data_IF_146281457422
#
_entry.id   IF_146281457422
#
_cell.length_a   1.000
_cell.length_b   1.000
_cell.length_c   1.000
_cell.angle_alpha   90.00
_cell.angle_beta   90.00
_cell.angle_gamma   90.00
#
_symmetry.space_group_name_H-M   'P 1'
#
loop_
_entity.id
_entity.type
_entity.pdbx_description
1 polymer ?
#
# COMPACT_ATOMS: atom_id res chain seq x y z
N UNK A 1 -36.86 50.32 -28.41
CA UNK A 1 -37.23 49.69 -27.76
C UNK A 1 -35.71 48.42 -27.50
N UNK A 2 -34.83 48.49 -26.38
CA UNK A 2 -35.21 49.51 -25.01
C UNK A 2 -33.84 49.20 -24.37
N UNK A 3 -33.57 49.93 -23.09
CA UNK A 3 -32.20 49.76 -22.61
C UNK A 3 -32.34 49.24 -21.31
N UNK A 4 -30.76 48.91 -20.88
CA UNK A 4 -30.36 47.95 -20.05
C UNK A 4 -31.49 47.80 -19.09
N UNK A 5 -31.69 46.51 -18.22
CA UNK A 5 -30.88 45.98 -16.50
C UNK A 5 -30.24 45.20 -16.19
N UNK A 6 -29.08 45.41 -14.82
CA UNK A 6 -28.08 44.50 -14.91
C UNK A 6 -28.32 43.45 -14.40
N UNK A 7 -27.32 42.58 -13.88
CA UNK A 7 -27.62 41.58 -13.06
C UNK A 7 -27.34 41.69 -12.30
N UNK A 8 -28.17 41.64 -10.96
CA UNK A 8 -27.71 42.21 -9.21
C UNK A 8 -26.32 40.67 -8.76
N UNK A 9 -25.49 42.08 -8.01
CA UNK A 9 -24.94 40.85 -6.85
C UNK A 9 -25.99 40.18 -5.72
N UNK A 10 -25.13 39.43 -5.29
CA UNK A 10 -25.33 39.75 -3.38
C UNK A 10 -23.86 39.35 -2.78
N UNK A 11 -23.76 40.25 -2.08
CA UNK A 11 -23.40 40.21 -0.89
C UNK A 11 -21.92 39.62 -0.10
N UNK A 12 -21.28 40.59 0.36
CA UNK A 12 -20.18 40.61 1.22
C UNK A 12 -20.32 39.66 1.78
N UNK A 13 -19.13 39.05 2.47
CA UNK A 13 -18.59 38.47 3.87
C UNK A 13 -17.43 38.96 4.00
N UNK A 14 -17.24 40.09 4.34
CA UNK A 14 -15.82 40.46 5.16
C UNK A 14 -15.41 39.28 6.40
N UNK A 15 -13.92 38.76 6.08
CA UNK A 15 -13.80 38.07 7.58
C UNK A 15 -12.25 37.90 6.80
N UNK A 16 -11.33 39.44 6.84
CA UNK A 16 -10.33 39.55 7.85
C UNK A 16 -9.03 38.23 7.78
N UNK A 17 -8.19 38.58 7.42
CA UNK A 17 -6.66 38.56 8.25
C UNK A 17 -5.26 39.13 7.57
N UNK A 18 -4.99 40.01 7.65
CA UNK A 18 -3.50 40.76 6.72
C UNK A 18 -2.38 40.23 6.83
N UNK A 19 -1.64 40.40 6.36
CA UNK A 19 -0.31 40.63 6.25
C UNK A 19 1.08 39.93 6.87
N UNK A 20 1.56 39.19 6.24
CA UNK A 20 3.13 39.30 6.57
C UNK A 20 3.98 40.45 6.58
N UNK A 21 4.77 40.41 6.48
CA UNK A 21 6.22 40.08 7.43
C UNK A 21 7.25 40.62 8.07
N UNK A 22 8.37 39.37 8.99
CA UNK A 22 9.40 39.22 9.35
C UNK A 22 9.71 40.15 10.56
N UNK A 23 10.56 39.15 10.88
CA UNK A 23 11.85 39.44 11.33
C UNK A 23 12.64 38.63 12.51
N UNK A 24 13.90 37.89 11.91
CA UNK A 24 15.17 38.21 13.24
C UNK A 24 16.09 37.23 12.24
N UNK A 25 17.40 38.24 12.08
CA UNK A 25 18.36 37.46 11.17
C UNK A 25 18.87 36.69 11.96
N UNK A 26 20.15 35.51 11.95
CA UNK A 26 21.13 35.61 11.41
C UNK A 26 21.78 33.83 11.19
N UNK A 27 23.15 33.10 10.97
CA UNK A 27 24.20 33.35 10.35
C UNK A 27 24.27 32.21 9.60
N UNK A 28 25.34 32.12 7.78
CA UNK A 28 24.78 31.43 7.06
C UNK A 28 26.67 30.20 7.63
N UNK A 29 25.94 29.19 7.59
CA UNK A 29 27.27 28.07 8.35
C UNK A 29 27.66 27.53 6.61
N UNK A 30 28.60 28.19 5.89
CA UNK A 30 28.80 27.06 4.32
C UNK A 30 29.40 26.14 4.62
N UNK A 31 28.62 24.70 4.41
CA UNK A 31 29.17 23.52 3.75
C UNK A 31 29.14 23.46 2.86
N UNK A 32 30.69 23.05 2.24
CA UNK A 32 30.94 22.89 0.58
C UNK A 32 30.64 21.58 0.39
N UNK A 33 29.38 20.91 -0.31
CA UNK A 33 29.39 20.15 -0.76
C UNK A 33 30.28 19.55 -1.71
N UNK A 34 31.07 18.67 -2.57
CA UNK A 34 31.54 18.02 -3.80
C UNK A 34 30.47 17.95 -4.48
N UNK A 35 30.60 18.07 -5.68
CA UNK A 35 29.99 18.53 -7.04
C UNK A 35 30.02 16.64 -7.67
N UNK A 36 28.80 15.56 -7.22
CA UNK A 36 28.58 14.73 -7.79
C UNK A 36 28.07 14.95 -9.44
N UNK A 37 28.95 14.54 -10.31
CA UNK A 37 28.41 14.67 -11.45
C UNK A 37 27.51 13.44 -12.00
N UNK A 38 26.28 14.16 -11.91
CA UNK A 38 24.91 13.54 -12.09
C UNK A 38 24.92 13.03 -13.76
N UNK A 39 25.45 12.26 -14.34
CA UNK A 39 25.64 11.84 -15.52
C UNK A 39 23.99 11.43 -15.82
N UNK A 40 22.90 12.37 -15.90
CA UNK A 40 22.06 12.26 -16.51
C UNK A 40 21.97 11.82 -18.22
N UNK A 41 22.26 10.70 -18.19
CA UNK A 41 21.71 10.11 -19.45
C UNK A 41 20.26 10.54 -20.24
N UNK A 42 20.97 11.19 -20.93
CA UNK A 42 19.60 11.85 -21.81
C UNK A 42 18.70 10.94 -22.14
N UNK A 43 17.27 11.39 -21.69
CA UNK A 43 16.24 10.44 -22.21
C UNK A 43 16.15 10.28 -23.43
N UNK A 44 16.55 9.56 -24.69
CA UNK A 44 16.22 9.48 -26.03
C UNK A 44 14.76 8.72 -25.97
N UNK A 45 13.58 10.01 -26.65
CA UNK A 45 12.41 9.96 -26.87
C UNK A 45 12.04 8.49 -27.57
N UNK A 46 12.00 7.37 -26.84
CA UNK A 46 11.26 6.19 -27.15
C UNK A 46 10.10 6.08 -27.31
N UNK A 47 8.88 6.17 -28.31
CA UNK A 47 7.67 6.09 -28.20
C UNK A 47 7.30 4.83 -26.86
N UNK A 48 6.52 5.38 -26.03
CA UNK A 48 6.21 4.66 -24.80
C UNK A 48 5.37 3.77 -25.35
N UNK A 49 5.49 2.41 -25.37
CA UNK A 49 4.98 1.37 -26.06
C UNK A 49 4.32 0.71 -25.03
N UNK A 50 3.01 -0.03 -24.87
CA UNK A 50 2.12 -0.37 -23.91
C UNK A 50 2.65 -1.24 -24.06
N UNK A 51 3.22 -2.42 -23.23
CA UNK A 51 3.46 -3.88 -23.01
C UNK A 51 1.93 -4.72 -22.20
N UNK A 52 1.64 -5.59 -22.38
CA UNK A 52 0.85 -6.71 -21.86
C UNK A 52 1.46 -6.88 -20.96
N UNK A 53 0.47 -7.38 -19.65
CA UNK A 53 0.97 -8.09 -17.90
C UNK A 53 1.56 -9.11 -18.58
N UNK A 54 1.25 -10.05 -18.93
CA UNK A 54 2.04 -11.04 -19.33
C UNK A 54 3.63 -11.00 -20.08
N UNK A 55 3.74 -9.96 -20.23
CA UNK A 55 5.19 -9.35 -21.01
C UNK A 55 6.10 -8.93 -19.69
N UNK A 56 5.09 -7.80 -19.15
CA UNK A 56 5.70 -7.21 -18.19
C UNK A 56 6.14 -7.73 -17.00
N UNK A 57 5.27 -9.02 -16.47
CA UNK A 57 5.62 -9.97 -15.27
C UNK A 57 6.58 -11.13 -15.77
N UNK A 58 7.03 -11.19 -17.40
CA UNK A 58 8.31 -12.16 -17.94
C UNK A 58 9.53 -11.35 -17.49
N UNK A 59 9.52 -10.00 -17.73
CA UNK A 59 10.66 -9.05 -17.99
C UNK A 59 11.27 -8.51 -16.52
N UNK A 60 10.00 -8.79 -15.58
CA UNK A 60 10.26 -8.67 -14.21
C UNK A 60 10.99 -9.64 -13.57
N UNK A 61 10.61 -10.86 -13.78
CA UNK A 61 10.99 -12.60 -13.51
C UNK A 61 12.98 -12.42 -13.67
N UNK A 62 13.13 -11.66 -14.86
CA UNK A 62 14.28 -12.08 -15.46
C UNK A 62 15.51 -10.53 -14.84
N UNK A 63 14.71 -9.68 -14.03
CA UNK A 63 15.32 -8.90 -13.77
C UNK A 63 16.37 -9.46 -12.15
N UNK A 64 17.57 -9.26 -11.51
CA UNK A 64 18.19 -9.76 -10.36
C UNK A 64 17.42 -9.00 -9.66
N UNK A 65 17.38 -9.28 -8.51
CA UNK A 65 16.47 -8.68 -7.05
C UNK A 65 15.11 -8.90 -7.33
N UNK A 66 14.35 -9.17 -7.93
CA UNK A 66 12.96 -8.97 -8.67
C UNK A 66 12.58 -9.18 -7.25
N UNK A 67 11.33 -8.24 -6.78
CA UNK A 67 10.62 -8.89 -5.66
C UNK A 67 9.74 -10.25 -5.55
N UNK A 68 9.38 -11.00 -6.82
CA UNK A 68 9.08 -12.32 -6.95
C UNK A 68 10.28 -13.50 -6.60
N UNK A 69 11.56 -13.01 -6.48
CA UNK A 69 12.64 -14.06 -6.11
C UNK A 69 12.74 -13.72 -4.22
N UNK A 70 11.73 -12.48 -4.53
CA UNK A 70 12.17 -12.52 -2.53
C UNK A 70 11.11 -13.64 -1.82
N UNK A 71 11.15 -14.75 -1.40
CA UNK A 71 10.53 -15.80 -0.96
C UNK A 71 10.82 -15.78 0.89
N UNK A 72 9.89 -15.53 1.93
CA UNK A 72 9.91 -15.61 3.18
C UNK A 72 10.40 -16.93 3.61
N UNK A 73 11.06 -17.16 4.66
CA UNK A 73 11.85 -18.46 5.27
C UNK A 73 10.22 -19.01 5.82
N UNK A 74 10.84 -20.23 5.65
CA UNK A 74 9.26 -20.80 6.03
C UNK A 74 9.50 -20.73 8.03
N UNK A 75 8.59 -20.82 8.44
CA UNK A 75 8.44 -20.97 9.45
C UNK A 75 8.80 -22.00 10.94
N UNK A 76 9.47 -22.01 11.59
CA UNK A 76 10.62 -22.94 12.33
C UNK A 76 9.47 -23.29 13.86
N UNK A 77 8.47 -22.27 13.79
CA UNK A 77 7.95 -22.72 15.07
C UNK A 77 7.11 -23.64 15.12
N UNK A 78 7.14 -24.21 15.76
CA UNK A 78 5.86 -25.38 16.12
C UNK A 78 4.45 -24.86 15.90
N UNK A 79 3.33 -25.67 15.24
CA UNK A 79 2.28 -25.23 15.20
C UNK A 79 1.04 -25.92 16.48
N UNK A 80 0.57 -24.47 17.10
CA UNK A 80 -0.71 -25.22 17.94
C UNK A 80 -1.74 -25.25 17.39
N UNK A 81 -2.21 -26.94 17.45
CA UNK A 81 -3.38 -27.44 16.87
C UNK A 81 -4.99 -27.10 17.78
N UNK A 82 -5.61 -26.05 16.76
CA UNK A 82 -7.01 -25.73 17.25
C UNK A 82 -7.78 -26.11 16.75
N UNK A 83 -9.57 -26.19 17.22
CA UNK A 83 -10.71 -26.43 16.67
C UNK A 83 -10.51 -25.67 15.49
N UNK A 84 -11.23 -25.66 15.05
CA UNK A 84 -11.88 -25.63 13.62
C UNK A 84 -12.88 -24.92 13.29
N UNK A 85 -13.55 -25.47 14.09
CA UNK A 85 -15.08 -25.11 14.75
C UNK A 85 -15.17 -23.84 15.72
N UNK A 86 -14.65 -23.92 17.11
CA UNK A 86 -14.28 -22.97 18.30
C UNK A 86 -13.23 -22.66 18.40
N UNK A 87 -12.09 -22.75 17.99
CA UNK A 87 -10.65 -21.82 18.00
C UNK A 87 -10.24 -22.49 19.48
N UNK A 88 -10.97 -23.51 20.30
CA UNK A 88 -10.15 -24.26 21.44
C UNK A 88 -8.66 -25.05 20.89
N UNK A 89 -7.78 -25.01 21.87
CA UNK A 89 -6.87 -26.00 21.52
C UNK A 89 -7.44 -27.81 21.59
N UNK A 90 -6.79 -28.45 20.55
CA UNK A 90 -7.46 -29.38 20.70
C UNK A 90 -6.08 -30.82 20.18
N UNK A 91 -6.89 -31.59 20.84
CA UNK A 91 -5.90 -33.42 20.49
C UNK A 91 -6.42 -34.06 19.64
N UNK A 92 -7.69 -33.64 18.96
CA UNK A 92 -8.15 -34.77 17.95
C UNK A 92 -8.22 -34.38 16.61
N UNK A 93 -8.23 -35.20 15.77
CA UNK A 93 -8.70 -35.21 14.22
C UNK A 93 -9.05 -36.12 13.64
N UNK A 94 -10.41 -35.74 12.64
CA UNK A 94 -11.18 -36.50 12.04
C UNK A 94 -10.47 -37.17 11.14
N UNK A 95 -9.94 -38.68 11.01
CA UNK A 95 -9.13 -39.29 10.09
C UNK A 95 -9.77 -39.32 8.68
N UNK A 96 -11.34 -39.05 8.39
CA UNK A 96 -12.30 -38.76 7.17
C UNK A 96 -12.31 -37.35 6.52
N UNK A 97 -12.64 -36.52 7.33
CA UNK A 97 -12.16 -34.95 6.98
C UNK A 97 -11.45 -34.12 7.26
N UNK A 98 -10.71 -34.43 7.82
CA UNK A 98 -9.46 -33.90 8.70
C UNK A 98 -9.59 -32.67 9.33
N UNK A 99 -10.57 -32.70 9.71
CA UNK A 99 -11.12 -31.61 10.45
C UNK A 99 -10.60 -32.17 12.04
N UNK A 100 -10.07 -30.61 12.91
CA UNK A 100 -9.99 -30.77 14.42
C UNK A 100 -10.96 -30.69 14.79
N UNK A 101 -11.26 -31.06 16.30
CA UNK A 101 -12.47 -30.83 17.04
C UNK A 101 -12.15 -31.35 18.35
N UNK A 102 -13.01 -30.27 18.96
CA UNK A 102 -12.17 -30.47 21.27
C UNK A 102 -13.03 -31.17 21.60
N UNK A 103 -14.80 -31.30 21.17
CA UNK A 103 -15.42 -31.59 22.14
C UNK A 103 -16.59 -32.45 21.16
N UNK A 104 -17.05 -33.26 21.74
CA UNK A 104 -18.05 -34.29 21.38
C UNK A 104 -19.45 -33.76 20.39
N UNK A 105 -19.69 -32.59 20.75
CA UNK A 105 -20.87 -31.83 20.19
C UNK A 105 -20.06 -31.16 18.96
N UNK A 106 -18.95 -30.75 19.02
CA UNK A 106 -18.45 -30.54 17.79
C UNK A 106 -17.83 -31.68 17.02
N UNK A 107 -17.65 -32.80 17.40
CA UNK A 107 -17.81 -34.12 16.40
C UNK A 107 -18.93 -34.76 15.91
N UNK A 108 -19.97 -34.11 16.56
CA UNK A 108 -21.57 -34.32 16.07
C UNK A 108 -21.79 -33.66 14.83
N UNK A 109 -21.46 -32.44 15.15
CA UNK A 109 -21.64 -31.31 14.04
C UNK A 109 -20.81 -31.61 12.80
N UNK A 110 -19.64 -32.53 13.08
CA UNK A 110 -18.89 -33.11 11.87
C UNK A 110 -19.48 -33.59 11.25
N UNK A 111 -20.01 -34.82 11.95
CA UNK A 111 -20.72 -36.13 11.29
C UNK A 111 -21.97 -35.53 10.37
N UNK A 112 -22.54 -34.61 10.55
CA UNK A 112 -23.89 -33.86 10.05
C UNK A 112 -23.36 -33.23 8.30
N UNK A 113 -22.05 -32.99 8.48
CA UNK A 113 -21.63 -32.40 7.59
C UNK A 113 -20.93 -32.91 6.57
#
# INVERSE_FOLDING_TARGET
MGKKRPRAEPEKKEEDHSDRPSTSKEPPAGSKQPSQQQQSQAAKNKPRVWKSLKQVVTAERLQPGAYAALEAAPSLRPWRKYSDLSGLVVPYTDPKTKLRFANRHEYARLRLL
#
